data_IF_314024545055
#
_entry.id   IF_314024545055
#
_cell.length_a   1.000
_cell.length_b   1.000
_cell.length_c   1.000
_cell.angle_alpha   90.00
_cell.angle_beta   90.00
_cell.angle_gamma   90.00
#
_symmetry.space_group_name_H-M   'P 1'
#
loop_
_entity.id
_entity.type
_entity.pdbx_description
1 polymer ?
#
# COMPACT_ATOMS: atom_id res chain seq x y z
N UNK A 1 -21.95 -16.78 45.66
CA UNK A 1 -21.15 -17.36 44.80
C UNK A 1 -21.64 -16.77 43.59
N UNK A 2 -21.16 -15.97 42.71
CA UNK A 2 -21.04 -14.89 42.02
C UNK A 2 -20.67 -16.23 40.66
N UNK A 3 -21.46 -16.17 39.59
CA UNK A 3 -21.11 -16.79 38.59
C UNK A 3 -20.06 -16.07 37.44
N UNK A 4 -18.68 -16.72 37.38
CA UNK A 4 -17.27 -16.93 36.50
C UNK A 4 -17.78 -16.78 34.80
N UNK A 5 -19.01 -15.76 34.77
CA UNK A 5 -19.28 -15.70 33.19
C UNK A 5 -18.52 -14.88 32.73
N UNK A 6 -17.03 -14.97 33.18
CA UNK A 6 -16.34 -13.90 32.79
C UNK A 6 -15.08 -14.31 31.29
N UNK A 7 -15.09 -15.45 31.40
CA UNK A 7 -14.25 -16.23 30.11
C UNK A 7 -14.85 -17.22 29.62
N UNK A 8 -14.99 -16.67 28.95
CA UNK A 8 -15.24 -18.07 27.25
C UNK A 8 -14.89 -17.37 25.61
N UNK A 9 -14.06 -16.24 26.48
CA UNK A 9 -12.92 -16.25 24.66
C UNK A 9 -11.49 -16.47 26.09
N UNK A 10 -11.09 -17.88 25.64
CA UNK A 10 -10.19 -18.37 26.45
C UNK A 10 -9.05 -17.57 26.34
N UNK A 11 -8.15 -17.77 27.36
CA UNK A 11 -6.37 -17.45 27.34
C UNK A 11 -5.87 -17.72 26.09
N UNK A 12 -6.32 -18.61 25.41
CA UNK A 12 -5.86 -18.92 23.92
C UNK A 12 -6.41 -18.46 22.98
N UNK A 13 -7.30 -18.02 22.74
CA UNK A 13 -8.15 -16.88 22.08
C UNK A 13 -6.86 -15.10 22.06
N UNK A 14 -7.12 -14.96 23.10
CA UNK A 14 -6.04 -13.82 23.66
C UNK A 14 -4.79 -13.79 22.93
N UNK A 15 -3.89 -14.94 23.59
CA UNK A 15 -2.74 -15.34 22.97
C UNK A 15 -2.49 -15.23 21.19
N UNK A 16 -3.77 -15.65 20.49
CA UNK A 16 -3.39 -16.11 19.52
C UNK A 16 -3.66 -14.42 19.02
N UNK A 17 -4.44 -14.10 19.22
CA UNK A 17 -4.49 -12.47 18.74
C UNK A 17 -3.10 -11.54 18.93
N UNK A 18 -2.62 -11.50 20.29
CA UNK A 18 -1.51 -11.30 20.32
C UNK A 18 -0.47 -11.41 19.35
N UNK A 19 -0.32 -12.49 19.36
CA UNK A 19 0.94 -13.52 18.77
C UNK A 19 0.46 -12.92 16.73
N UNK A 20 -0.86 -12.89 16.34
CA UNK A 20 -0.93 -12.26 15.11
C UNK A 20 -0.58 -11.06 14.95
N UNK A 21 -1.13 -10.12 16.02
CA UNK A 21 -0.66 -8.84 16.05
C UNK A 21 0.92 -8.41 16.31
N UNK A 22 1.29 -9.05 16.61
CA UNK A 22 3.05 -8.87 16.67
C UNK A 22 3.62 -9.99 15.59
N UNK A 23 3.09 -10.61 14.95
CA UNK A 23 3.61 -11.15 13.48
C UNK A 23 3.19 -10.49 12.73
N UNK A 24 1.79 -9.37 12.21
CA UNK A 24 1.57 -7.88 11.18
C UNK A 24 2.47 -6.84 12.33
N UNK A 25 2.93 -6.76 13.01
CA UNK A 25 3.99 -5.66 12.91
C UNK A 25 5.65 -5.90 13.06
N UNK A 26 5.49 -7.28 12.76
CA UNK A 26 6.70 -7.66 11.95
C UNK A 26 6.88 -7.53 10.98
N UNK A 27 5.77 -7.79 10.10
CA UNK A 27 5.53 -7.76 8.83
C UNK A 27 5.70 -6.20 8.35
N UNK A 28 5.36 -5.26 9.08
CA UNK A 28 5.10 -3.60 8.66
C UNK A 28 7.10 -3.42 9.06
N UNK A 29 7.54 -4.29 9.94
CA UNK A 29 8.80 -3.65 10.07
C UNK A 29 10.27 -4.15 8.86
N UNK A 30 9.39 -4.99 8.51
CA UNK A 30 10.32 -5.61 7.28
C UNK A 30 9.58 -5.00 6.25
N UNK A 31 8.86 -4.69 5.44
CA UNK A 31 8.14 -3.87 4.82
C UNK A 31 8.54 -2.61 4.73
N UNK A 32 8.68 -2.00 5.91
CA UNK A 32 9.35 -0.54 6.49
C UNK A 32 11.03 -0.69 5.69
N UNK A 33 11.46 -1.60 6.53
CA UNK A 33 12.97 -1.45 5.69
C UNK A 33 13.02 -1.96 4.13
N UNK A 34 11.97 -2.83 4.21
CA UNK A 34 12.25 -3.12 2.11
C UNK A 34 12.00 -1.75 1.66
N UNK A 35 11.16 -0.47 1.79
CA UNK A 35 10.99 0.43 1.53
C UNK A 35 12.13 1.32 1.91
N UNK A 36 13.02 1.36 2.38
CA UNK A 36 14.30 2.39 2.93
C UNK A 36 15.39 2.15 2.01
N UNK A 37 15.11 0.62 1.58
CA UNK A 37 15.99 -0.09 0.65
C UNK A 37 15.20 1.05 -1.10
N UNK A 38 14.16 0.43 -1.12
CA UNK A 38 13.79 0.71 -2.42
C UNK A 38 13.77 2.89 -2.68
N UNK A 39 13.57 3.03 -1.67
CA UNK A 39 13.81 4.86 -1.22
C UNK A 39 15.40 4.75 -1.93
N UNK A 40 16.25 4.63 -1.35
CA UNK A 40 17.87 4.68 -1.25
C UNK A 40 18.41 4.82 -2.36
N UNK A 41 17.96 3.92 -3.43
CA UNK A 41 18.04 3.37 -5.00
C UNK A 41 17.81 4.43 -6.00
N UNK A 42 16.91 5.36 -5.45
CA UNK A 42 16.93 6.69 -5.47
C UNK A 42 16.70 7.71 -5.15
N UNK A 43 16.63 9.13 -6.06
CA UNK A 43 16.63 10.44 -5.18
C UNK A 43 15.55 10.52 -4.62
N UNK A 44 15.59 11.92 -3.35
CA UNK A 44 14.19 11.34 -2.55
C UNK A 44 13.03 12.12 -3.38
N UNK A 45 13.36 12.86 -4.59
CA UNK A 45 12.57 13.83 -5.24
C UNK A 45 12.28 13.04 -6.58
N UNK A 46 12.46 11.44 -6.76
CA UNK A 46 12.55 10.83 -8.03
C UNK A 46 11.32 10.07 -8.66
N UNK A 47 10.80 10.69 -9.59
CA UNK A 47 9.49 10.26 -9.84
C UNK A 47 9.24 9.92 -11.23
N UNK A 48 10.53 8.97 -11.15
CA UNK A 48 10.56 8.31 -12.87
C UNK A 48 10.03 6.86 -12.67
N UNK A 49 9.30 6.52 -13.63
CA UNK A 49 9.00 5.14 -13.53
C UNK A 49 8.97 3.91 -12.88
N UNK A 50 10.44 3.90 -12.96
CA UNK A 50 10.64 2.78 -12.36
C UNK A 50 10.98 2.84 -10.90
N UNK A 51 11.27 4.53 -10.45
CA UNK A 51 10.78 5.02 -8.71
C UNK A 51 9.73 4.17 -8.40
N UNK A 52 8.65 5.07 -8.94
CA UNK A 52 7.43 5.01 -8.90
C UNK A 52 6.72 3.45 -8.56
N UNK A 53 7.20 2.47 -9.46
CA UNK A 53 7.14 1.29 -9.64
C UNK A 53 7.22 0.48 -8.38
N UNK A 54 8.60 0.61 -8.36
CA UNK A 54 9.13 0.03 -6.92
C UNK A 54 8.59 0.68 -5.60
N UNK A 55 8.08 1.41 -5.86
CA UNK A 55 7.93 2.07 -4.32
C UNK A 55 5.81 1.42 -4.65
N UNK A 56 5.40 1.44 -5.39
CA UNK A 56 4.01 1.41 -5.39
C UNK A 56 4.11 -0.65 -4.97
N UNK A 57 5.24 -1.15 -5.10
CA UNK A 57 5.57 -2.72 -5.31
C UNK A 57 5.44 -2.96 -3.30
N UNK A 58 5.94 -2.39 -2.47
CA UNK A 58 6.17 -2.40 -1.64
C UNK A 58 5.18 -1.73 -0.81
N UNK A 59 4.20 -0.56 -1.01
CA UNK A 59 3.11 0.16 -0.58
C UNK A 59 1.77 -1.16 -0.71
N UNK A 60 1.81 -1.96 -1.74
CA UNK A 60 1.19 -2.88 -1.91
C UNK A 60 0.77 -3.97 -1.18
N UNK A 61 2.36 -4.29 -0.67
CA UNK A 61 2.04 -5.29 0.32
C UNK A 61 2.16 -5.01 1.64
N UNK A 62 1.76 -4.04 2.32
CA UNK A 62 1.69 -2.76 3.14
C UNK A 62 0.52 -2.70 3.58
N UNK A 63 -0.59 -2.16 2.00
CA UNK A 63 -1.88 -2.46 1.95
C UNK A 63 -1.99 -3.67 2.59
N UNK A 64 -1.97 -5.03 2.04
CA UNK A 64 -2.53 -6.41 2.13
C UNK A 64 -2.50 -6.72 3.35
N UNK A 65 -0.98 -5.96 4.09
CA UNK A 65 -0.66 -6.33 5.87
C UNK A 65 -1.77 -5.29 6.65
N UNK A 66 -1.89 -4.46 6.42
CA UNK A 66 -2.83 -3.35 6.87
C UNK A 66 -4.12 -3.55 6.66
N UNK A 67 -4.58 -4.43 5.67
CA UNK A 67 -5.86 -4.97 5.62
C UNK A 67 -6.23 -6.24 6.56
N UNK A 68 -5.20 -6.92 6.95
CA UNK A 68 -5.16 -8.28 7.57
C UNK A 68 -5.12 -7.37 9.34
N UNK A 69 -4.65 -6.31 9.57
CA UNK A 69 -4.62 -5.74 10.82
C UNK A 69 -5.95 -5.62 11.47
N UNK A 70 -6.86 -4.84 10.14
CA UNK A 70 -8.45 -4.06 10.06
C UNK A 70 -9.25 -5.56 10.59
N UNK A 71 -8.81 -6.20 9.73
CA UNK A 71 -9.66 -7.65 9.83
C UNK A 71 -9.56 -8.30 11.14
N UNK A 72 -8.34 -8.40 12.21
CA UNK A 72 -8.07 -8.79 13.16
C UNK A 72 -8.67 -8.12 14.22
N UNK A 73 -8.37 -6.22 14.08
CA UNK A 73 -9.18 -5.90 14.95
C UNK A 73 -10.55 -5.73 14.70
N UNK A 74 -11.30 -6.09 14.19
CA UNK A 74 -12.77 -6.24 13.60
C UNK A 74 -12.78 -7.13 14.53
N UNK A 75 -12.43 -8.15 14.20
CA UNK A 75 -12.92 -9.40 14.97
C UNK A 75 -12.44 -9.32 16.84
N UNK A 76 -11.27 -8.53 17.28
CA UNK A 76 -11.54 -8.55 18.30
C UNK A 76 -12.56 -7.52 18.88
N UNK A 77 -13.09 -6.58 18.59
CA UNK A 77 -14.28 -5.72 18.26
C UNK A 77 -15.27 -6.37 18.60
N UNK A 78 -15.79 -7.40 18.08
CA UNK A 78 -16.93 -7.93 17.79
C UNK A 78 -16.90 -8.90 18.94
N UNK A 79 -15.94 -9.81 19.69
CA UNK A 79 -15.32 -10.48 20.27
C UNK A 79 -15.49 -9.35 21.52
N UNK A 80 -15.20 -8.64 22.24
CA UNK A 80 -15.16 -7.74 22.87
C UNK A 80 -16.72 -6.57 23.25
N UNK A 81 -17.73 -6.17 21.95
CA UNK A 81 -18.69 -6.45 22.12
C UNK A 81 -19.83 -6.93 22.33
N UNK A 82 -19.51 -8.04 22.07
CA UNK A 82 -20.62 -9.42 22.59
C UNK A 82 -20.19 -9.75 23.87
N UNK A 83 -18.90 -9.73 24.64
CA UNK A 83 -18.51 -10.38 25.72
C UNK A 83 -18.59 -8.96 26.93
N UNK A 84 -18.54 -7.83 26.55
CA UNK A 84 -18.78 -6.52 27.41
C UNK A 84 -19.48 -5.49 27.10
N UNK A 85 -20.15 -5.54 26.27
CA UNK A 85 -21.09 -4.60 25.72
C UNK A 85 -20.14 -3.49 25.22
N UNK A 86 -21.03 -2.78 24.24
CA UNK A 86 -20.52 -1.77 23.21
C UNK A 86 -19.97 -0.52 24.04
N UNK A 87 -20.75 -0.20 24.98
CA UNK A 87 -20.22 1.01 25.93
C UNK A 87 -19.10 0.38 26.63
N UNK A 88 -18.54 -0.71 26.99
CA UNK A 88 -17.33 -0.97 28.15
C UNK A 88 -16.38 -0.32 27.34
N UNK A 89 -15.38 0.07 28.47
CA UNK A 89 -14.04 1.01 27.85
C UNK A 89 -13.06 0.47 26.77
N UNK A 90 -12.80 -1.10 27.17
CA UNK A 90 -11.87 -1.99 26.08
C UNK A 90 -12.56 -2.00 24.49
N UNK A 91 -14.19 -2.51 25.13
CA UNK A 91 -14.64 -2.31 23.35
C UNK A 91 -14.47 -1.11 22.78
N UNK A 92 -14.58 0.40 23.20
CA UNK A 92 -14.51 1.41 22.90
C UNK A 92 -13.21 1.22 22.19
N UNK A 93 -11.68 1.17 22.97
CA UNK A 93 -10.57 1.12 22.39
C UNK A 93 -10.15 0.37 21.19
N UNK A 94 -10.86 -0.20 21.16
CA UNK A 94 -10.55 -1.57 19.75
C UNK A 94 -11.34 -0.68 18.77
N UNK A 95 -12.75 -0.06 19.21
CA UNK A 95 -12.94 0.51 17.56
C UNK A 95 -12.26 2.28 17.54
N UNK A 96 -11.92 2.67 18.56
CA UNK A 96 -10.53 3.75 18.10
C UNK A 96 -9.35 2.89 17.08
N UNK A 97 -8.97 1.76 17.59
CA UNK A 97 -7.91 1.11 16.81
C UNK A 97 -8.05 1.08 15.42
N UNK A 98 -9.04 0.37 15.58
CA UNK A 98 -10.26 -0.04 13.99
C UNK A 98 -9.85 0.89 13.42
N UNK A 99 -10.71 2.56 13.71
CA UNK A 99 -10.89 3.41 12.99
C UNK A 99 -9.33 3.97 12.83
N UNK A 100 -8.00 4.26 13.62
CA UNK A 100 -7.10 4.98 12.90
C UNK A 100 -6.20 3.78 12.06
N UNK A 101 -6.42 2.45 12.31
CA UNK A 101 -6.10 1.50 11.36
C UNK A 101 -6.79 1.92 9.73
N UNK A 102 -8.00 1.98 9.87
CA UNK A 102 -8.60 2.01 8.38
C UNK A 102 -8.22 3.46 7.91
N UNK A 103 -8.04 4.49 8.71
CA UNK A 103 -8.00 5.80 8.70
C UNK A 103 -6.02 5.69 7.75
N UNK A 104 -5.37 5.23 8.17
CA UNK A 104 -3.85 4.58 7.74
C UNK A 104 -4.27 4.02 6.43
N UNK A 105 -5.28 2.80 6.60
CA UNK A 105 -5.22 2.24 4.99
C UNK A 105 -5.77 2.94 4.35
N UNK A 106 -6.59 3.88 4.55
CA UNK A 106 -7.43 4.95 3.28
C UNK A 106 -6.05 6.05 2.96
N UNK A 107 -5.42 6.20 3.54
CA UNK A 107 -3.93 7.18 3.44
C UNK A 107 -3.22 6.33 2.57
N UNK A 108 -3.02 5.08 2.64
CA UNK A 108 -2.25 4.52 2.03
C UNK A 108 -2.81 3.95 0.01
N UNK A 109 -4.09 3.57 0.44
CA UNK A 109 -4.60 3.28 -0.98
C UNK A 109 -4.95 4.95 -1.75
N UNK A 110 -4.97 6.02 -1.17
CA UNK A 110 -4.78 7.49 -1.74
C UNK A 110 -3.85 7.40 -2.31
N UNK A 111 -2.15 7.20 -1.84
CA UNK A 111 -1.11 7.16 -2.20
C UNK A 111 -0.62 6.39 -3.05
N UNK A 112 -1.26 5.28 -3.24
CA UNK A 112 -1.36 4.08 -4.33
C UNK A 112 -1.76 4.23 -5.61
N UNK A 113 -3.19 5.05 -5.58
CA UNK A 113 -3.69 6.04 -6.56
C UNK A 113 -3.03 7.18 -7.52
N UNK A 114 -2.36 7.74 -6.49
CA UNK A 114 -1.87 9.12 -7.09
C UNK A 114 -0.14 8.62 -7.31
N UNK A 115 0.71 7.65 -7.01
CA UNK A 115 1.35 7.15 -7.87
C UNK A 115 1.06 6.44 -9.09
N UNK A 116 -0.33 5.67 -9.05
CA UNK A 116 -0.33 5.07 -10.32
C UNK A 116 -0.89 5.94 -11.45
N UNK A 117 -1.53 7.11 -10.81
CA UNK A 117 -2.10 8.42 -12.28
C UNK A 117 -1.00 9.28 -12.29
N UNK A 118 0.47 9.13 -11.55
CA UNK A 118 1.56 9.66 -11.94
C UNK A 118 2.51 8.70 -13.40
N UNK A 119 1.84 7.02 -12.93
CA UNK A 119 2.78 6.24 -13.65
C UNK A 119 2.00 6.34 -15.04
N UNK A 120 0.64 6.28 -15.34
CA UNK A 120 -0.53 6.32 -16.26
C UNK A 120 0.33 7.77 -16.73
N UNK A 121 0.47 8.93 -16.91
CA UNK A 121 0.57 10.06 -17.20
C UNK A 121 2.36 10.10 -18.14
N UNK A 122 3.21 9.02 -17.33
CA UNK A 122 4.37 9.20 -17.68
C UNK A 122 4.62 8.46 -18.89
N UNK A 123 3.87 7.39 -18.67
CA UNK A 123 3.67 6.52 -19.78
C UNK A 123 2.67 7.05 -21.57
N UNK A 124 1.80 7.65 -20.96
CA UNK A 124 1.58 8.25 -21.93
C UNK A 124 2.46 9.65 -22.86
N UNK A 125 3.31 10.11 -21.57
CA UNK A 125 4.09 11.11 -22.42
C UNK A 125 5.07 10.53 -23.34
N UNK A 126 5.62 9.88 -22.58
CA UNK A 126 6.81 8.85 -23.24
C UNK A 126 5.82 7.93 -24.57
N UNK A 127 5.32 7.53 -25.00
CA UNK A 127 4.34 7.11 -25.77
C UNK A 127 4.15 8.18 -26.89
N UNK A 128 4.13 9.71 -26.61
CA UNK A 128 4.03 10.79 -27.55
C UNK A 128 5.42 11.27 -27.22
N UNK A 129 6.50 11.05 -26.99
CA UNK A 129 7.61 11.51 -27.26
C UNK A 129 8.32 10.03 -28.52
N UNK A 130 7.61 8.84 -28.71
CA UNK A 130 8.24 7.77 -29.06
C UNK A 130 7.45 8.44 -30.03
N UNK A 131 6.07 8.67 -30.46
CA UNK A 131 5.87 9.03 -31.64
C UNK A 131 6.18 9.99 -32.71
N UNK A 132 6.56 11.30 -31.75
CA UNK A 132 7.59 12.48 -32.28
C UNK A 132 8.71 11.76 -32.74
N UNK A 133 9.47 11.25 -31.80
CA UNK A 133 11.18 10.60 -32.36
C UNK A 133 10.14 9.57 -33.81
N UNK A 134 9.81 8.66 -33.82
CA UNK A 134 9.58 7.98 -35.44
C UNK A 134 9.29 8.86 -36.34
N UNK A 135 8.33 9.95 -36.05
CA UNK A 135 7.83 11.34 -37.34
C UNK A 135 9.24 11.82 -37.57
N UNK A 136 10.06 12.31 -36.59
CA UNK A 136 11.43 13.06 -37.06
C UNK A 136 12.35 11.72 -37.89
N UNK A 137 12.40 10.57 -37.61
CA UNK A 137 13.06 9.68 -38.47
C UNK A 137 12.82 9.35 -39.62
N UNK A 138 11.40 9.46 -39.76
CA UNK A 138 10.56 9.63 -40.91
C UNK A 138 10.70 10.43 -41.96
N UNK A 139 10.65 11.87 -41.37
CA UNK A 139 10.90 13.39 -42.29
C UNK A 139 12.74 13.24 -42.32
N UNK A 140 13.79 12.57 -41.98
CA UNK A 140 15.06 12.64 -42.28
C UNK A 140 15.76 11.09 -43.15
N UNK A 141 15.02 10.26 -43.36
CA UNK A 141 15.13 8.92 -44.18
C UNK A 141 14.58 9.89 -45.65
N UNK A 142 13.23 10.53 -45.48
CA UNK A 142 12.58 10.84 -46.85
C UNK A 142 13.68 12.31 -47.34
N UNK A 143 14.09 13.14 -46.31
CA UNK A 143 15.40 14.01 -46.79
C UNK A 143 16.44 13.41 -47.06
N UNK A 144 16.92 12.38 -46.79
CA UNK A 144 18.15 11.51 -46.98
C UNK A 144 17.99 11.02 -48.49
N UNK A 145 16.74 10.21 -48.92
CA UNK A 145 16.42 9.25 -49.71
C UNK A 145 16.15 10.74 -51.30
N UNK A 146 15.90 12.21 -50.48
CA UNK A 146 15.90 13.25 -51.72
C UNK A 146 16.85 13.74 -52.18
N UNK A 147 18.32 13.89 -51.08
CA UNK A 147 19.42 14.24 -51.61
C UNK A 147 20.41 12.74 -52.17
N UNK A 148 20.05 11.54 -52.04
CA UNK A 148 20.78 10.80 -52.63
C UNK A 148 20.23 10.66 -54.10
N UNK A 149 19.17 11.24 -54.50
CA UNK A 149 18.49 10.99 -55.83
C UNK A 149 18.79 12.22 -56.10
N UNK A 150 19.46 13.24 -56.27
CA UNK A 150 19.39 14.50 -56.59
C UNK A 150 20.98 14.64 -56.71
N UNK A 151 21.24 13.77 -56.54
CA UNK A 151 23.07 13.43 -56.95
C UNK A 151 23.70 12.50 -58.06
#
# INVERSE_FOLDING_TARGET
>A
MADNFGLKIGVEGEKEFKSALYSINESFKVLGSEMKVVESQFNKNDTSVQSLTSKNQVLNKEIETQKQKIELLKNALNNSSESFGENDRRTQEWQIKLNNATAELNSMEKELKSNETALENAGTEMDDVSKSADKMGNDIDDAGNKAENNN
#
